data_IF_447104286850
#
_entry.id   IF_447104286850
#
_cell.length_a   1.000
_cell.length_b   1.000
_cell.length_c   1.000
_cell.angle_alpha   90.00
_cell.angle_beta   90.00
_cell.angle_gamma   90.00
#
_symmetry.space_group_name_H-M   'P 1'
#
loop_
_entity.id
_entity.type
_entity.pdbx_description
1 polymer ?
#
# COMPACT_ATOMS: atom_id res chain seq x y z
N UNK A 1 -7.65 -19.18 21.55
CA UNK A 1 -7.82 -17.70 22.23
C UNK A 1 -7.81 -16.97 20.54
N UNK A 2 -8.42 -15.89 20.98
CA UNK A 2 -9.13 -15.09 20.08
C UNK A 2 -8.23 -13.72 19.60
N UNK A 3 -6.57 -13.93 19.74
CA UNK A 3 -5.61 -13.13 19.94
C UNK A 3 -4.94 -13.33 18.28
N UNK A 4 -4.09 -12.25 17.59
CA UNK A 4 -3.70 -12.39 16.69
C UNK A 4 -2.36 -13.20 16.94
N UNK A 5 -1.91 -13.87 16.14
CA UNK A 5 -0.89 -14.84 16.09
C UNK A 5 -0.44 -15.79 15.10
N UNK A 6 0.51 -15.67 14.33
CA UNK A 6 1.04 -16.24 13.49
C UNK A 6 -0.27 -17.57 12.48
N UNK A 7 -0.14 -17.01 11.53
CA UNK A 7 -0.74 -17.66 10.26
C UNK A 7 -2.24 -17.75 10.90
N UNK A 8 -2.62 -16.69 11.88
CA UNK A 8 -4.58 -16.62 11.42
C UNK A 8 -4.95 -15.48 10.39
N UNK A 9 -6.18 -15.87 10.19
CA UNK A 9 -6.56 -14.53 8.98
C UNK A 9 -6.91 -13.22 10.46
N UNK A 10 -6.61 -12.29 9.53
CA UNK A 10 -7.25 -11.23 10.62
C UNK A 10 -8.13 -10.31 9.03
N UNK A 11 -8.95 -10.04 10.07
CA UNK A 11 -9.89 -8.99 9.26
C UNK A 11 -10.54 -7.76 10.01
N UNK A 12 -9.83 -6.50 9.38
CA UNK A 12 -9.70 -5.55 10.33
C UNK A 12 -10.09 -4.11 9.52
N UNK A 13 -11.17 -2.90 10.11
CA UNK A 13 -11.35 -1.70 9.83
C UNK A 13 -9.98 -0.87 9.91
N UNK A 14 -9.79 -0.12 8.88
CA UNK A 14 -8.58 1.13 8.87
C UNK A 14 -9.15 2.06 8.52
N UNK A 15 -8.38 2.87 8.93
CA UNK A 15 -7.87 4.67 8.33
C UNK A 15 -6.48 4.46 8.36
N UNK A 16 -6.21 5.22 7.11
CA UNK A 16 -4.57 5.45 6.94
C UNK A 16 -4.74 7.16 6.94
N UNK A 17 -3.51 8.03 7.78
CA UNK A 17 -3.33 9.11 7.92
C UNK A 17 -1.89 9.52 7.70
N UNK A 18 -1.78 10.82 7.27
CA UNK A 18 -0.13 11.24 6.86
C UNK A 18 -0.15 12.15 7.88
N UNK A 19 1.56 12.82 8.44
CA UNK A 19 1.66 13.35 9.76
C UNK A 19 0.86 14.45 9.50
N UNK A 20 -0.34 15.22 8.83
CA UNK A 20 -1.23 16.60 9.05
C UNK A 20 -2.21 15.88 9.65
N UNK A 21 -2.65 14.64 9.89
CA UNK A 21 -3.87 13.69 9.84
C UNK A 21 -4.64 13.70 9.03
N UNK A 22 -4.37 14.19 7.65
CA UNK A 22 -5.00 13.98 6.19
C UNK A 22 -5.44 12.57 6.18
N UNK A 23 -6.73 12.25 5.36
CA UNK A 23 -6.94 10.24 4.80
C UNK A 23 -6.50 10.23 3.53
N UNK A 24 -5.37 9.57 3.94
CA UNK A 24 -4.89 9.07 2.90
C UNK A 24 -5.49 7.74 2.04
N UNK A 25 -6.08 6.69 3.09
CA UNK A 25 -6.89 5.93 2.59
C UNK A 25 -7.93 5.19 4.05
N UNK A 26 -8.76 4.59 3.64
CA UNK A 26 -9.77 3.63 4.19
C UNK A 26 -10.49 2.81 3.87
N UNK A 27 -10.62 1.70 4.71
CA UNK A 27 -11.55 0.46 4.51
C UNK A 27 -12.96 0.99 4.33
N UNK A 28 -14.19 0.48 4.20
CA UNK A 28 -15.27 0.57 3.68
C UNK A 28 -15.76 -0.76 4.58
N UNK A 29 -16.92 -0.48 5.22
CA UNK A 29 -17.63 -1.89 5.59
C UNK A 29 -17.88 -3.08 4.93
N UNK A 30 -17.90 -2.81 3.32
CA UNK A 30 -18.35 -4.21 2.63
C UNK A 30 -16.41 -4.29 1.96
N UNK A 31 -15.22 -3.72 1.98
CA UNK A 31 -14.08 -3.83 1.92
C UNK A 31 -12.87 -3.77 3.19
N UNK A 32 -13.09 -4.65 4.31
CA UNK A 32 -12.18 -4.35 5.24
C UNK A 32 -10.89 -5.04 4.95
N UNK A 33 -9.73 -4.77 5.70
CA UNK A 33 -8.39 -5.25 5.38
C UNK A 33 -8.60 -6.80 5.94
N UNK A 34 -8.48 -7.56 4.98
CA UNK A 34 -7.96 -8.91 5.10
C UNK A 34 -6.46 -10.04 4.83
N UNK A 35 -6.29 -10.21 5.91
CA UNK A 35 -4.62 -10.84 5.53
C UNK A 35 -4.26 -11.93 6.67
N UNK A 36 -3.11 -12.71 6.24
CA UNK A 36 -2.79 -13.92 6.87
C UNK A 36 -1.57 -13.12 8.11
N UNK A 37 -2.08 -13.35 8.75
CA UNK A 37 -0.47 -12.68 10.05
C UNK A 37 0.50 -13.58 9.83
N UNK A 38 1.72 -12.79 9.40
CA UNK A 38 2.98 -13.55 9.85
C UNK A 38 3.57 -14.47 7.95
N UNK A 39 2.30 -13.60 7.07
CA UNK A 39 2.76 -14.03 5.89
C UNK A 39 3.27 -13.34 4.72
N UNK A 40 3.93 -12.26 5.34
CA UNK A 40 4.64 -11.13 4.86
C UNK A 40 3.19 -10.42 3.50
N UNK A 41 2.60 -10.31 3.68
CA UNK A 41 1.03 -9.13 2.97
C UNK A 41 0.99 -7.87 3.65
N UNK A 42 1.52 -7.45 4.32
CA UNK A 42 1.56 -6.28 5.20
C UNK A 42 2.64 -6.02 5.53
N UNK A 43 2.78 -4.54 6.07
CA UNK A 43 4.31 -4.19 6.52
C UNK A 43 4.44 -4.54 8.35
N UNK A 44 5.69 -5.33 7.77
CA UNK A 44 6.23 -5.86 9.37
C UNK A 44 5.85 -4.93 10.32
N UNK A 45 6.55 -3.93 10.51
CA UNK A 45 6.44 -2.69 11.30
C UNK A 45 4.50 -2.80 12.06
N UNK A 46 3.82 -2.66 11.42
CA UNK A 46 2.42 -3.02 11.73
C UNK A 46 1.77 -4.05 12.19
N UNK A 47 1.99 -5.35 11.35
CA UNK A 47 2.08 -6.83 11.69
C UNK A 47 2.55 -7.05 13.14
N UNK A 48 3.87 -6.36 13.54
CA UNK A 48 4.24 -6.66 14.80
C UNK A 48 3.72 -5.85 16.03
N UNK A 49 3.13 -4.61 15.48
CA UNK A 49 2.44 -3.82 16.47
C UNK A 49 0.93 -4.61 16.57
N UNK A 50 0.39 -4.97 16.10
CA UNK A 50 -0.78 -5.17 16.13
C UNK A 50 -0.69 -7.27 17.00
N UNK A 51 0.20 -7.50 16.57
CA UNK A 51 0.36 -9.40 17.12
C UNK A 51 0.07 -9.35 18.69
N UNK A 52 -0.59 -10.04 18.99
CA UNK A 52 -1.25 -10.50 20.60
C UNK A 52 -2.54 -9.96 20.44
N UNK A 53 -2.73 -9.18 19.86
CA UNK A 53 -4.39 -8.27 19.90
C UNK A 53 -5.74 -8.92 19.53
N UNK A 54 -6.65 -8.86 20.10
CA UNK A 54 -7.91 -9.70 19.74
C UNK A 54 -9.00 -8.35 19.29
N UNK A 55 -9.84 -9.36 18.99
CA UNK A 55 -11.17 -8.93 18.47
C UNK A 55 -12.18 -7.96 19.61
N UNK A 56 -11.97 -6.85 18.59
CA UNK A 56 -12.72 -5.74 19.29
C UNK A 56 -11.71 -4.61 19.72
N UNK A 57 -10.16 -5.13 19.83
CA UNK A 57 -9.10 -3.88 20.07
C UNK A 57 -9.43 -2.81 18.92
N UNK A 58 -8.86 -1.68 19.33
CA UNK A 58 -8.82 -0.32 18.80
C UNK A 58 -7.25 -0.13 18.68
N UNK A 59 -6.62 0.13 17.78
CA UNK A 59 -4.95 0.42 17.72
C UNK A 59 -5.07 1.91 16.66
N UNK A 60 -4.18 2.70 17.47
CA UNK A 60 -3.28 4.01 16.28
C UNK A 60 -1.45 3.64 16.84
N UNK A 61 -1.12 3.43 15.42
CA UNK A 61 0.03 2.67 14.84
C UNK A 61 0.44 3.76 13.93
N UNK A 62 1.48 4.85 14.18
CA UNK A 62 2.57 5.17 13.35
C UNK A 62 3.81 4.60 13.15
N UNK A 63 4.05 4.49 12.31
CA UNK A 63 5.09 4.49 11.36
C UNK A 63 5.90 5.38 10.52
N UNK A 64 7.09 5.37 10.81
CA UNK A 64 8.24 6.16 9.92
C UNK A 64 8.32 5.90 8.66
N UNK A 65 8.72 6.44 7.59
CA UNK A 65 9.02 6.16 5.92
C UNK A 65 9.96 4.41 6.22
N UNK A 66 11.11 4.47 6.72
CA UNK A 66 11.58 3.32 7.21
C UNK A 66 11.03 1.71 7.35
N UNK A 67 9.93 2.35 8.38
CA UNK A 67 9.19 1.33 8.95
C UNK A 67 8.09 0.73 8.28
N UNK A 68 7.29 2.06 7.20
CA UNK A 68 6.44 1.55 6.11
C UNK A 68 7.04 1.45 4.85
N UNK A 69 6.63 2.53 4.24
CA UNK A 69 6.77 2.50 2.90
C UNK A 69 8.54 2.71 2.12
N UNK A 70 9.52 2.98 2.71
CA UNK A 70 10.56 3.31 2.58
C UNK A 70 11.29 4.77 2.11
N UNK A 71 12.26 5.01 2.16
CA UNK A 71 12.47 6.78 1.87
C UNK A 71 12.33 6.99 0.50
N UNK A 72 11.40 8.27 0.13
CA UNK A 72 11.58 8.35 -1.50
C UNK A 72 13.09 8.24 -1.47
N UNK A 73 13.79 7.58 -2.79
CA UNK A 73 14.39 7.80 -3.76
C UNK A 73 14.70 8.54 -5.07
N UNK A 74 15.82 9.62 -4.79
CA UNK A 74 15.79 10.16 -6.04
C UNK A 74 16.26 9.36 -7.60
N UNK A 75 17.09 8.35 -7.22
CA UNK A 75 17.20 7.32 -8.19
C UNK A 75 16.27 6.84 -9.10
N UNK A 76 14.71 7.22 -8.35
CA UNK A 76 13.90 6.36 -9.21
C UNK A 76 13.03 7.52 -9.90
N UNK A 77 13.65 8.50 -9.79
CA UNK A 77 13.31 10.16 -10.48
C UNK A 77 14.23 9.98 -11.89
N UNK A 78 13.39 9.72 -12.97
CA UNK A 78 14.37 10.07 -14.25
C UNK A 78 13.15 10.31 -15.37
N UNK A 79 14.17 10.76 -16.41
CA UNK A 79 13.39 11.34 -17.72
C UNK A 79 13.06 10.14 -18.35
N UNK A 80 11.71 10.22 -19.46
CA UNK A 80 11.03 9.53 -20.03
C UNK A 80 10.91 9.96 -21.31
N UNK A 81 12.12 9.86 -22.48
CA UNK A 81 11.43 10.65 -23.65
C UNK A 81 10.42 9.88 -24.50
N UNK A 82 9.70 10.76 -25.43
CA UNK A 82 8.13 10.37 -25.73
C UNK A 82 8.10 9.07 -26.26
N UNK A 83 9.41 8.68 -27.12
CA UNK A 83 9.27 7.20 -27.77
C UNK A 83 9.51 5.87 -26.39
N UNK A 84 9.19 6.59 -25.05
CA UNK A 84 9.51 5.44 -24.08
C UNK A 84 8.06 5.56 -23.42
N UNK A 85 7.33 6.74 -23.85
CA UNK A 85 6.01 7.04 -23.63
C UNK A 85 4.95 6.02 -24.27
N UNK A 86 3.72 5.83 -24.07
CA UNK A 86 2.39 5.91 -24.61
C UNK A 86 2.51 5.91 -25.72
N UNK A 87 2.17 5.84 -26.61
CA UNK A 87 1.76 6.12 -28.23
C UNK A 87 0.44 6.51 -27.99
N UNK A 88 0.08 7.50 -29.26
CA UNK A 88 -1.54 8.31 -29.11
C UNK A 88 -2.20 8.20 -27.55
N UNK A 89 -1.48 8.44 -26.62
CA UNK A 89 -1.96 8.94 -24.95
C UNK A 89 -1.20 10.30 -24.70
N UNK A 90 -2.12 11.40 -24.74
CA UNK A 90 -1.95 12.41 -23.81
C UNK A 90 -1.44 11.92 -22.74
N UNK A 91 -0.23 12.40 -22.14
CA UNK A 91 0.60 12.69 -20.76
C UNK A 91 0.34 13.71 -20.09
N UNK A 92 -0.17 13.81 -19.03
CA UNK A 92 -0.33 15.14 -18.05
C UNK A 92 0.24 14.49 -16.77
N UNK A 93 0.46 15.55 -15.81
CA UNK A 93 0.86 15.41 -14.41
C UNK A 93 0.17 14.84 -13.60
N UNK A 94 0.34 13.92 -12.23
CA UNK A 94 -0.39 12.85 -11.80
C UNK A 94 -0.80 12.02 -12.38
N UNK A 95 -0.30 11.62 -14.20
CA UNK A 95 -0.78 10.64 -14.47
C UNK A 95 0.12 9.35 -14.17
N UNK A 96 -0.77 8.18 -13.46
CA UNK A 96 0.30 6.87 -13.52
C UNK A 96 0.14 6.34 -14.40
N UNK A 97 1.59 5.66 -14.73
CA UNK A 97 1.75 4.70 -15.72
C UNK A 97 1.84 3.32 -15.14
N UNK A 98 1.52 2.36 -15.90
CA UNK A 98 1.83 0.88 -15.39
C UNK A 98 2.84 0.15 -16.95
N UNK A 99 4.38 0.65 -16.79
CA UNK A 99 4.97 -0.52 -17.88
C UNK A 99 4.17 -2.05 -17.92
N UNK A 100 3.69 -2.40 -19.24
CA UNK A 100 3.18 -3.56 -19.23
C UNK A 100 1.20 -3.90 -18.88
N UNK A 101 0.83 -2.84 -19.17
CA UNK A 101 -0.17 -2.43 -18.45
C UNK A 101 -0.55 -3.72 -17.29
N UNK A 102 -2.40 -4.10 -17.57
CA UNK A 102 -2.32 -4.36 -15.88
C UNK A 102 -1.55 -5.45 -15.77
N UNK A 103 -0.78 -6.40 -16.52
CA UNK A 103 0.21 -6.90 -15.80
C UNK A 103 1.75 -6.80 -15.54
N UNK A 104 1.79 -5.29 -15.36
CA UNK A 104 2.65 -4.82 -14.95
C UNK A 104 3.40 -4.38 -13.35
N UNK A 105 4.25 -4.48 -13.03
CA UNK A 105 4.46 -5.55 -11.66
C UNK A 105 5.03 -4.08 -10.99
N UNK A 106 5.00 -2.97 -11.47
CA UNK A 106 5.48 -1.49 -10.66
C UNK A 106 4.92 -0.06 -11.27
N UNK A 107 4.27 0.80 -10.64
CA UNK A 107 3.90 2.21 -11.17
C UNK A 107 4.86 3.27 -11.31
N UNK A 108 4.94 4.10 -12.16
CA UNK A 108 5.37 5.22 -12.11
C UNK A 108 4.46 6.50 -12.27
N UNK A 109 4.35 7.55 -11.69
CA UNK A 109 3.33 8.56 -11.38
C UNK A 109 4.49 9.75 -12.67
N UNK A 110 3.84 10.25 -13.58
CA UNK A 110 4.14 12.11 -14.14
C UNK A 110 4.33 12.72 -13.34
N UNK A 111 5.12 13.13 -13.34
CA UNK A 111 5.84 14.47 -11.84
C UNK A 111 5.88 15.95 -12.96
N UNK A 112 6.27 15.69 -13.84
CA UNK A 112 6.78 17.04 -14.73
C UNK A 112 6.68 16.28 -16.43
N UNK A 113 6.32 16.98 -17.45
CA UNK A 113 6.41 17.08 -18.57
C UNK A 113 7.87 18.16 -18.81
N UNK A 114 8.33 17.72 -20.11
CA UNK A 114 9.65 17.95 -20.31
C UNK A 114 9.82 18.45 -22.15
N UNK A 115 10.58 19.61 -22.58
CA UNK A 115 10.73 19.16 -24.27
C UNK A 115 10.72 18.03 -24.70
N UNK A 116 11.41 17.01 -24.04
CA UNK A 116 11.93 15.38 -24.81
C UNK A 116 10.53 14.29 -24.62
N UNK A 117 9.78 15.06 -23.38
CA UNK A 117 8.96 13.65 -22.85
C UNK A 117 8.17 14.19 -21.69
N UNK A 118 8.80 13.38 -20.76
CA UNK A 118 8.28 13.78 -19.07
C UNK A 118 8.64 13.14 -17.95
N UNK A 119 9.25 13.53 -17.16
CA UNK A 119 9.71 13.03 -15.46
C UNK A 119 8.71 12.04 -14.66
N UNK A 120 9.41 10.90 -14.79
CA UNK A 120 8.40 9.86 -14.24
C UNK A 120 8.95 9.52 -12.74
N UNK A 121 8.29 9.15 -11.80
CA UNK A 121 8.86 8.91 -10.44
C UNK A 121 8.65 7.50 -10.08
N UNK A 122 8.97 6.32 -9.99
CA UNK A 122 8.92 5.14 -9.52
C UNK A 122 8.39 4.75 -8.07
N UNK A 123 8.86 5.68 -7.51
CA UNK A 123 8.55 5.69 -5.62
C UNK A 123 7.11 5.07 -5.31
N UNK A 124 7.07 4.26 -4.42
CA UNK A 124 5.58 4.28 -3.87
C UNK A 124 5.21 5.62 -3.51
N UNK A 125 4.08 5.44 -3.63
CA UNK A 125 2.84 6.77 -3.80
C UNK A 125 3.20 7.20 -2.43
N UNK A 126 3.44 6.52 -1.22
CA UNK A 126 3.38 7.11 0.45
C UNK A 126 4.94 6.80 0.54
N UNK A 127 6.29 6.58 -0.14
CA UNK A 127 7.44 6.68 0.23
C UNK A 127 7.89 8.37 0.52
N UNK A 128 8.76 8.15 1.85
CA UNK A 128 9.12 9.08 2.63
C UNK A 128 7.99 9.74 3.57
N UNK A 129 6.75 9.28 3.59
CA UNK A 129 5.59 9.98 4.46
C UNK A 129 5.93 9.29 5.86
N UNK A 130 6.18 9.59 7.08
CA UNK A 130 5.56 9.23 7.78
C UNK A 130 3.95 8.86 8.12
N UNK A 131 3.10 7.68 8.43
CA UNK A 131 1.80 7.49 7.73
C UNK A 131 1.31 6.41 9.53
N UNK A 132 -0.22 6.99 9.73
CA UNK A 132 -0.64 6.53 10.90
C UNK A 132 -1.54 5.61 10.67
N UNK A 133 -1.71 4.60 11.14
CA UNK A 133 -3.01 3.11 11.27
C UNK A 133 -3.33 3.26 12.52
N UNK A 134 -4.85 3.82 12.10
CA UNK A 134 -5.89 3.79 12.69
C UNK A 134 -6.99 2.43 12.68
N UNK A 135 -6.54 1.51 13.29
CA UNK A 135 -6.80 0.06 12.98
C UNK A 135 -7.97 -0.31 14.37
N UNK A 136 -9.09 -1.16 13.82
CA UNK A 136 -10.08 -1.38 14.83
C UNK A 136 -9.89 -3.46 14.55
N UNK A 137 -9.21 -4.13 14.99
CA UNK A 137 -9.59 -5.98 14.61
C UNK A 137 -11.53 -5.76 14.94
N UNK A 138 -11.69 -6.29 13.43
CA UNK A 138 -13.10 -6.85 14.04
C UNK A 138 -13.18 -8.67 14.01
N UNK A 139 -12.09 -9.30 12.93
CA UNK A 139 -12.50 -10.71 13.79
C UNK A 139 -10.92 -11.26 13.37
N UNK A 140 -10.61 -12.63 14.42
CA UNK A 140 -9.44 -12.88 14.51
C UNK A 140 -9.79 -14.52 14.27
N UNK A 141 -9.36 -15.33 12.80
CA UNK A 141 -10.10 -16.64 12.65
C UNK A 141 -8.74 -17.45 12.50
N UNK A 142 -8.80 -18.54 12.66
CA UNK A 142 -7.45 -19.43 12.76
C UNK A 142 -7.51 -19.61 11.09
N UNK A 143 -6.71 -19.56 10.44
CA UNK A 143 -6.13 -19.82 9.62
C UNK A 143 -6.37 -21.39 8.89
N UNK A 144 -7.41 -21.10 7.65
CA UNK A 144 -8.03 -22.48 7.15
C UNK A 144 -7.01 -23.06 5.98
N UNK A 145 -6.57 -24.35 6.58
CA UNK A 145 -5.35 -25.10 5.97
C UNK A 145 -5.09 -25.02 4.46
N UNK A 146 -5.95 -24.50 3.75
CA UNK A 146 -5.96 -24.15 2.47
C UNK A 146 -6.10 -23.47 1.92
N UNK A 147 -5.11 -21.82 1.87
CA UNK A 147 -4.76 -21.03 0.91
C UNK A 147 -3.82 -21.60 0.13
N UNK A 148 -4.19 -22.16 -0.76
CA UNK A 148 -3.59 -22.48 -2.25
C UNK A 148 -3.53 -20.89 -3.00
N UNK A 149 -2.31 -20.01 -3.26
CA UNK A 149 -2.19 -19.10 -4.74
C UNK A 149 -3.48 -18.74 -4.86
N UNK A 150 -3.87 -17.51 -4.59
CA UNK A 150 -4.39 -16.27 -5.43
C UNK A 150 -3.51 -14.95 -4.54
N UNK A 151 -2.47 -14.75 -4.38
CA UNK A 151 -2.44 -13.28 -4.10
C UNK A 151 -2.90 -12.50 -5.03
N UNK A 152 -4.03 -12.02 -4.45
CA UNK A 152 -4.55 -10.89 -4.58
C UNK A 152 -3.12 -9.66 -4.09
N UNK A 153 -2.70 -8.80 -4.96
CA UNK A 153 -1.74 -7.73 -3.83
C UNK A 153 -2.96 -6.90 -3.66
N UNK A 154 -2.68 -6.56 -2.46
CA UNK A 154 -3.36 -5.09 -2.22
C UNK A 154 -3.39 -3.79 -3.31
N UNK A 155 -4.96 -4.06 -4.17
CA UNK A 155 -4.83 -2.68 -5.05
C UNK A 155 -5.73 -1.53 -4.21
N UNK A 156 -4.22 -0.80 -3.99
CA UNK A 156 -4.76 0.55 -4.07
C UNK A 156 -5.29 0.96 -4.61
N UNK A 157 -6.59 1.83 -4.02
CA UNK A 157 -7.38 2.17 -4.56
C UNK A 157 -6.71 3.38 -5.15
N UNK A 158 -7.45 3.30 -6.93
CA UNK A 158 -6.71 4.80 -7.87
C UNK A 158 -6.98 6.10 -6.68
N UNK A 159 -6.37 6.80 -6.04
CA UNK A 159 -6.63 8.11 -5.83
C UNK A 159 -6.36 9.15 -7.10
#
# INVERSE_FOLDING_TARGET
MNSIHPHCEVIAAYTLTDANGDTLAASTPETPLRYIHGAGQMIAALETAISGHQEGDELNVTLTPEQAYGHHRPELVFEAVRENLPAGKAIHVGMTLTPGGQQGKFSLKVVALTERGAILDGNHPLAGKTVTWQIKILAVNPSKKDWQEEHQPIKWVNV
#
